data_IF_781932344343
#
_entry.id   IF_781932344343
#
_cell.length_a   1.000
_cell.length_b   1.000
_cell.length_c   1.000
_cell.angle_alpha   90.00
_cell.angle_beta   90.00
_cell.angle_gamma   90.00
#
_symmetry.space_group_name_H-M   'P 1'
#
loop_
_entity.id
_entity.type
_entity.pdbx_description
1 polymer ?
#
# COMPACT_ATOMS: atom_id res chain seq x y z
N UNK A 1 53.97 -39.25 -40.43
CA UNK A 1 52.73 -37.82 -39.97
C UNK A 1 51.26 -38.21 -39.45
N UNK A 2 51.71 -37.79 -38.93
CA UNK A 2 50.10 -38.41 -37.62
C UNK A 2 49.14 -37.57 -37.93
N UNK A 3 48.28 -37.70 -38.39
CA UNK A 3 46.81 -36.96 -38.49
C UNK A 3 46.21 -36.69 -37.22
N UNK A 4 46.21 -35.46 -36.85
CA UNK A 4 45.15 -35.66 -35.62
C UNK A 4 43.87 -35.14 -36.32
N UNK A 5 42.82 -36.19 -35.44
CA UNK A 5 41.66 -36.29 -35.79
C UNK A 5 40.68 -35.27 -35.16
N UNK A 6 40.23 -34.22 -35.94
CA UNK A 6 39.63 -33.62 -35.61
C UNK A 6 37.84 -33.86 -34.35
N UNK A 7 37.82 -33.04 -33.46
CA UNK A 7 37.65 -33.12 -32.31
C UNK A 7 36.25 -32.86 -33.31
N UNK A 8 34.76 -33.64 -32.97
CA UNK A 8 33.90 -33.18 -33.62
C UNK A 8 33.13 -32.12 -32.90
N UNK A 9 32.46 -30.95 -33.86
CA UNK A 9 31.77 -29.91 -33.51
C UNK A 9 30.55 -30.51 -32.94
N UNK A 10 30.55 -30.00 -31.52
CA UNK A 10 29.31 -30.48 -30.42
C UNK A 10 28.40 -29.38 -31.06
N UNK A 11 27.02 -29.73 -31.42
CA UNK A 11 25.91 -29.29 -31.54
C UNK A 11 25.31 -27.80 -30.27
N UNK A 12 25.64 -27.83 -29.17
CA UNK A 12 25.68 -27.71 -28.18
C UNK A 12 26.50 -26.75 -27.90
N UNK A 13 27.96 -26.34 -28.54
CA UNK A 13 28.73 -25.37 -28.42
C UNK A 13 28.29 -24.25 -29.35
N UNK A 14 27.88 -25.02 -30.51
CA UNK A 14 27.47 -24.07 -31.63
C UNK A 14 26.09 -23.48 -31.00
N UNK A 15 24.97 -23.95 -31.01
CA UNK A 15 23.93 -23.03 -30.20
C UNK A 15 24.55 -22.55 -28.63
N UNK A 16 25.24 -22.64 -28.07
CA UNK A 16 25.57 -21.69 -27.13
C UNK A 16 26.39 -20.52 -27.22
N UNK A 17 27.25 -20.85 -28.46
CA UNK A 17 28.01 -19.30 -29.28
C UNK A 17 27.10 -18.29 -29.83
N UNK A 18 25.89 -19.27 -30.83
CA UNK A 18 24.68 -18.02 -30.77
C UNK A 18 24.18 -17.72 -29.98
N UNK A 19 23.83 -18.00 -28.80
CA UNK A 19 22.92 -17.52 -27.95
C UNK A 19 22.81 -16.76 -27.18
N UNK A 20 24.93 -16.65 -26.52
CA UNK A 20 25.32 -16.09 -25.30
C UNK A 20 25.52 -14.42 -25.31
N UNK A 21 25.22 -14.53 -26.73
CA UNK A 21 25.28 -12.80 -26.82
C UNK A 21 23.72 -12.06 -26.29
N UNK A 22 22.85 -12.72 -26.98
CA UNK A 22 21.21 -12.33 -26.82
C UNK A 22 21.37 -12.32 -25.07
N UNK A 23 21.56 -14.10 -24.28
CA UNK A 23 21.24 -14.22 -23.20
C UNK A 23 21.86 -12.98 -22.39
N UNK A 24 23.19 -12.55 -22.71
CA UNK A 24 24.01 -11.39 -22.08
C UNK A 24 23.27 -10.34 -22.05
N UNK A 25 22.64 -10.06 -23.26
CA UNK A 25 21.87 -8.77 -23.02
C UNK A 25 20.33 -8.87 -22.25
N UNK A 26 19.65 -9.92 -22.48
CA UNK A 26 18.74 -10.51 -21.67
C UNK A 26 19.11 -10.22 -19.91
N UNK A 27 20.39 -10.82 -19.87
CA UNK A 27 21.00 -10.41 -18.25
C UNK A 27 20.83 -8.65 -18.23
N UNK A 28 21.11 -7.57 -19.01
CA UNK A 28 21.05 -6.81 -18.26
C UNK A 28 19.69 -5.63 -18.51
N UNK A 29 18.61 -6.43 -20.31
CA UNK A 29 17.33 -6.23 -19.77
C UNK A 29 16.53 -6.12 -18.97
N UNK A 30 16.58 -7.01 -18.52
CA UNK A 30 15.55 -7.75 -17.53
C UNK A 30 15.53 -6.63 -16.40
N UNK A 31 16.69 -6.84 -15.49
CA UNK A 31 16.70 -5.44 -14.35
C UNK A 31 16.13 -4.26 -14.53
N UNK A 32 16.76 -3.77 -16.05
CA UNK A 32 16.15 -2.80 -16.54
C UNK A 32 15.29 -2.33 -16.20
N UNK A 33 14.44 -3.20 -17.17
CA UNK A 33 12.69 -3.40 -17.20
C UNK A 33 11.95 -3.00 -15.87
N UNK A 34 12.41 -3.94 -14.72
CA UNK A 34 11.77 -3.56 -13.41
C UNK A 34 12.01 -2.33 -12.48
N UNK A 35 13.67 -1.82 -12.80
CA UNK A 35 13.89 -0.51 -12.42
C UNK A 35 12.74 0.79 -11.93
N UNK A 36 12.30 1.04 -13.12
CA UNK A 36 11.04 1.98 -13.20
C UNK A 36 9.66 1.96 -12.06
N UNK A 37 9.77 0.23 -11.73
CA UNK A 37 8.25 -0.30 -10.48
C UNK A 37 9.31 -0.17 -9.27
N UNK A 38 10.79 -0.39 -9.21
CA UNK A 38 11.29 -0.54 -7.99
C UNK A 38 11.68 0.62 -7.55
N UNK A 39 11.82 2.10 -8.37
CA UNK A 39 11.94 2.90 -8.10
C UNK A 39 10.73 3.99 -7.64
N UNK A 40 9.89 3.62 -8.03
CA UNK A 40 8.23 4.34 -7.90
C UNK A 40 7.94 3.74 -5.81
N UNK A 41 8.13 2.59 -6.25
CA UNK A 41 8.03 1.30 -4.82
C UNK A 41 9.13 2.43 -3.68
N UNK A 42 10.03 2.10 -4.08
CA UNK A 42 11.15 2.99 -2.71
C UNK A 42 10.98 4.36 -2.46
N UNK A 43 10.28 4.86 -4.07
CA UNK A 43 9.71 6.62 -2.97
C UNK A 43 8.71 7.03 -2.53
N UNK A 44 7.53 5.87 -2.59
CA UNK A 44 6.48 5.68 -2.11
C UNK A 44 6.87 5.34 -0.35
N UNK A 45 7.87 4.51 -0.74
CA UNK A 45 8.06 4.02 1.47
C UNK A 45 8.94 5.02 1.71
N UNK A 46 9.74 5.61 0.94
CA UNK A 46 10.18 6.66 1.81
C UNK A 46 9.63 7.86 1.68
N UNK A 47 8.87 8.25 1.50
CA UNK A 47 7.91 9.36 1.58
C UNK A 47 7.96 10.40 0.68
N UNK A 48 9.02 10.39 -0.65
CA UNK A 48 9.55 10.90 -1.62
C UNK A 48 8.59 10.95 -2.37
N UNK A 49 7.51 10.69 -2.53
CA UNK A 49 6.16 10.67 -3.25
C UNK A 49 4.98 11.21 -2.77
N UNK A 50 5.00 11.30 -1.05
CA UNK A 50 4.61 12.29 -0.42
C UNK A 50 3.91 10.99 0.62
N UNK A 51 2.58 11.29 1.09
CA UNK A 51 2.17 10.50 1.77
C UNK A 51 1.33 9.38 1.32
N UNK A 52 0.94 9.29 -0.22
CA UNK A 52 0.83 7.94 -1.01
C UNK A 52 0.31 8.07 -2.10
N UNK A 53 0.17 7.19 -2.89
CA UNK A 53 0.01 7.08 -4.46
C UNK A 53 -1.34 7.72 -5.13
N UNK A 54 -2.19 8.42 -3.90
CA UNK A 54 -3.45 9.64 -3.85
C UNK A 54 -4.16 9.77 -2.13
N UNK A 55 -4.25 10.79 -2.51
CA UNK A 55 -4.63 11.93 -1.56
C UNK A 55 -6.67 11.69 -1.47
N UNK A 56 -7.00 10.97 -0.36
CA UNK A 56 -8.31 10.89 -0.03
C UNK A 56 -9.02 12.27 0.22
N UNK A 57 -7.96 13.26 1.11
CA UNK A 57 -8.90 14.22 1.18
C UNK A 57 -8.70 14.35 2.83
N UNK A 58 -9.15 16.00 3.53
CA UNK A 58 -8.87 15.95 4.64
C UNK A 58 -10.15 15.80 5.67
N UNK A 59 -9.93 15.13 6.74
CA UNK A 59 -10.72 14.22 7.90
C UNK A 59 -11.05 15.32 8.77
N UNK A 60 -11.93 16.11 9.14
CA UNK A 60 -12.23 16.23 10.88
C UNK A 60 -12.45 15.95 11.75
N UNK A 61 -11.79 16.00 12.61
CA UNK A 61 -12.13 14.82 13.88
C UNK A 61 -12.18 16.05 15.64
N UNK A 62 -13.20 16.70 15.18
CA UNK A 62 -13.58 17.38 16.54
C UNK A 62 -12.56 18.41 16.34
N UNK A 63 -11.65 19.16 17.39
CA UNK A 63 -10.57 19.95 17.10
C UNK A 63 -9.38 20.06 16.27
N UNK A 64 -9.41 18.96 15.84
CA UNK A 64 -8.31 18.37 15.29
C UNK A 64 -8.32 17.78 13.76
N UNK A 65 -7.44 17.78 12.59
CA UNK A 65 -8.14 17.33 11.80
C UNK A 65 -6.51 16.32 11.24
N UNK A 66 -7.05 15.15 9.88
CA UNK A 66 -5.70 15.14 9.16
C UNK A 66 -6.31 15.19 8.13
N UNK A 67 -4.84 14.80 6.97
CA UNK A 67 -4.90 14.40 5.52
C UNK A 67 -4.80 12.66 5.54
N UNK A 68 -5.68 12.33 4.61
CA UNK A 68 -5.89 10.61 4.93
C UNK A 68 -5.54 10.64 3.12
N UNK A 69 -4.69 9.74 3.31
CA UNK A 69 -4.15 9.04 1.55
C UNK A 69 -4.69 7.19 1.90
N UNK A 70 -4.39 6.65 0.41
CA UNK A 70 -4.33 5.97 0.13
C UNK A 70 -3.07 5.47 -0.45
N UNK A 71 -2.30 4.04 0.35
CA UNK A 71 -0.94 3.90 0.13
C UNK A 71 -0.32 3.68 -0.94
N UNK A 72 -1.44 2.99 -1.36
CA UNK A 72 -1.22 2.32 -2.81
C UNK A 72 -2.59 2.26 -3.34
N UNK A 73 -2.85 2.73 -5.07
CA UNK A 73 -3.92 2.57 -5.79
C UNK A 73 -4.24 1.27 -6.21
N UNK A 74 -4.65 0.42 -5.30
CA UNK A 74 -4.75 -0.83 -5.68
C UNK A 74 -6.18 -1.36 -4.45
N UNK A 75 -6.74 -2.87 -4.78
CA UNK A 75 -7.51 -3.90 -3.98
C UNK A 75 -6.42 -3.85 -2.33
N UNK A 76 -7.41 -4.26 -1.62
CA UNK A 76 -6.50 -4.87 -0.50
C UNK A 76 -5.55 -6.13 -0.99
N UNK A 77 -4.64 -5.84 -0.54
CA UNK A 77 -3.64 -7.52 -0.16
C UNK A 77 -3.73 -8.28 0.30
N UNK A 78 -3.80 -9.63 -0.08
CA UNK A 78 -3.99 -10.90 0.90
C UNK A 78 -3.26 -10.72 1.51
N UNK A 79 -3.64 -11.18 3.21
CA UNK A 79 -2.78 -10.92 4.23
C UNK A 79 -2.90 -12.07 5.01
N UNK A 80 -2.55 -13.44 5.67
CA UNK A 80 -2.83 -14.39 7.05
C UNK A 80 -4.13 -14.14 7.01
N UNK A 81 -4.41 -12.90 8.15
CA UNK A 81 -5.05 -12.34 9.13
C UNK A 81 -6.34 -12.08 8.10
N UNK A 82 -6.35 -12.16 6.62
CA UNK A 82 -7.23 -11.74 6.03
C UNK A 82 -7.05 -10.64 4.36
N UNK A 83 -8.13 -10.32 3.70
CA UNK A 83 -7.69 -8.87 2.95
C UNK A 83 -7.11 -7.68 3.48
N UNK A 84 -6.37 -6.99 3.44
CA UNK A 84 -5.54 -5.59 3.94
C UNK A 84 -5.32 -4.69 3.59
N UNK A 85 -5.78 -3.13 3.98
CA UNK A 85 -5.42 -2.11 2.86
C UNK A 85 -4.61 -1.31 3.54
N UNK A 86 -3.47 -0.49 3.30
CA UNK A 86 -3.23 0.53 3.69
C UNK A 86 -3.41 1.81 3.36
N UNK A 87 -3.25 2.59 4.61
CA UNK A 87 -3.84 4.52 4.59
C UNK A 87 -2.39 4.45 5.10
N UNK A 88 -1.66 5.97 4.93
CA UNK A 88 -1.08 7.02 5.70
C UNK A 88 -1.94 8.08 6.13
N UNK A 89 -1.94 8.81 6.95
CA UNK A 89 -1.96 10.07 7.25
C UNK A 89 -1.23 11.07 7.73
N UNK A 90 -1.72 12.20 7.82
CA UNK A 90 -0.77 13.61 8.10
C UNK A 90 -2.11 14.41 9.50
N UNK A 91 -1.20 14.25 10.37
CA UNK A 91 -2.09 15.68 11.46
C UNK A 91 -1.91 17.12 11.07
N UNK A 92 -2.51 17.74 11.20
CA UNK A 92 -2.68 18.96 10.80
C UNK A 92 -1.48 19.71 11.64
N UNK A 93 -0.64 20.90 10.85
CA UNK A 93 0.57 21.24 11.42
C UNK A 93 0.72 21.52 13.32
N UNK A 94 -0.16 22.07 14.01
CA UNK A 94 -0.23 22.15 15.13
C UNK A 94 -1.34 20.95 16.16
N UNK A 95 -1.58 19.72 15.38
CA UNK A 95 -1.83 19.10 16.36
C UNK A 95 -1.50 17.85 16.69
N UNK A 96 -0.02 17.96 15.75
CA UNK A 96 0.86 16.76 16.40
C UNK A 96 1.48 16.85 18.41
N UNK A 97 1.17 17.81 19.05
CA UNK A 97 1.69 17.97 20.72
C UNK A 97 0.30 17.71 20.85
N UNK A 98 -0.64 17.85 20.37
CA UNK A 98 -2.06 17.43 21.68
C UNK A 98 -2.31 16.26 20.94
N UNK A 99 -2.98 15.44 20.04
CA UNK A 99 -2.38 14.33 19.79
C UNK A 99 -1.54 13.27 20.34
N UNK A 100 -2.21 12.45 21.05
CA UNK A 100 -1.73 10.72 22.00
C UNK A 100 -1.76 9.81 20.93
N UNK A 101 -2.53 9.63 20.09
CA UNK A 101 -2.99 8.57 19.34
C UNK A 101 -4.19 8.68 17.92
N UNK A 102 -4.17 7.72 16.99
CA UNK A 102 -5.14 7.75 15.80
C UNK A 102 -5.31 7.01 15.75
N UNK A 103 -6.30 6.47 16.07
CA UNK A 103 -7.06 5.33 15.08
C UNK A 103 -8.19 5.03 13.79
N UNK A 104 -7.95 3.80 12.97
CA UNK A 104 -8.88 4.08 11.56
C UNK A 104 -9.21 2.69 11.42
N UNK A 105 -10.74 2.46 11.11
CA UNK A 105 -11.67 1.78 11.47
C UNK A 105 -12.43 1.52 9.98
N UNK A 106 -12.96 0.77 9.01
CA UNK A 106 -14.19 0.48 8.47
C UNK A 106 -15.34 0.57 9.37
N UNK A 107 -16.37 1.13 9.34
CA UNK A 107 -17.77 1.20 10.44
C UNK A 107 -17.35 2.27 11.71
N UNK A 108 -18.15 2.41 11.97
CA UNK A 108 -18.38 3.42 13.16
C UNK A 108 -18.07 2.48 14.69
N UNK A 109 -16.79 2.76 14.87
CA UNK A 109 -16.10 2.28 16.21
C UNK A 109 -17.35 2.82 17.37
N UNK A 110 -17.69 1.64 18.20
CA UNK A 110 -18.82 2.13 19.37
C UNK A 110 -18.07 2.12 20.57
N UNK A 111 -16.38 2.40 20.46
CA UNK A 111 -15.76 2.71 22.08
C UNK A 111 -14.21 2.82 21.33
N UNK A 112 -13.51 3.23 22.56
CA UNK A 112 -11.67 3.28 22.12
C UNK A 112 -11.25 1.75 22.05
N UNK A 113 -11.57 1.17 22.40
CA UNK A 113 -11.27 -0.40 22.88
C UNK A 113 -11.66 -1.07 20.88
N UNK A 114 -12.63 -0.22 20.40
CA UNK A 114 -13.59 -0.97 19.07
C UNK A 114 -12.79 0.31 18.04
N UNK A 115 -12.27 1.46 18.09
CA UNK A 115 -11.61 1.98 17.72
C UNK A 115 -10.75 1.64 15.97
N UNK A 116 -10.37 0.26 15.86
CA UNK A 116 -9.55 -0.17 14.92
C UNK A 116 -8.46 -0.46 15.31
N UNK A 117 -7.36 -0.66 14.23
CA UNK A 117 -6.12 -0.07 14.06
C UNK A 117 -5.29 1.20 14.52
N UNK A 118 -4.43 0.92 14.95
CA UNK A 118 -3.88 2.03 15.66
C UNK A 118 -2.56 2.85 14.04
N UNK A 119 -2.72 4.30 13.90
CA UNK A 119 -1.32 4.68 12.89
C UNK A 119 -0.07 4.61 13.87
N UNK A 120 0.73 4.45 13.01
CA UNK A 120 2.23 4.45 13.18
C UNK A 120 3.43 5.20 12.84
N UNK A 121 4.24 5.52 13.63
CA UNK A 121 5.44 6.32 12.74
C UNK A 121 4.89 7.72 13.35
N UNK A 122 5.45 9.06 12.29
CA UNK A 122 5.64 10.25 12.67
C UNK A 122 4.43 11.09 12.41
N UNK A 123 3.72 11.79 13.41
CA UNK A 123 2.57 12.79 13.22
C UNK A 123 2.73 13.17 11.48
N UNK A 124 3.29 13.44 10.88
CA UNK A 124 3.03 13.73 9.60
C UNK A 124 3.39 12.91 8.21
N UNK A 125 3.35 11.69 8.72
CA UNK A 125 3.26 10.40 7.96
C UNK A 125 3.60 9.14 8.71
N UNK A 126 2.39 9.26 9.28
CA UNK A 126 1.80 7.55 9.85
C UNK A 126 1.07 6.65 9.04
N UNK A 127 1.86 5.18 9.21
CA UNK A 127 0.68 4.26 8.52
C UNK A 127 -0.01 3.45 9.08
N UNK A 128 -1.10 2.72 8.58
CA UNK A 128 -2.00 1.86 9.50
C UNK A 128 -2.37 1.02 8.13
N UNK A 129 -2.91 -0.34 8.49
CA UNK A 129 -2.98 -1.83 7.94
C UNK A 129 -4.57 -2.10 8.34
N UNK A 130 -5.31 -1.51 7.75
CA UNK A 130 -6.64 -1.90 7.77
C UNK A 130 -7.03 -2.86 7.60
N UNK A 131 -7.84 -3.82 7.97
CA UNK A 131 -8.85 -5.33 7.66
C UNK A 131 -9.83 -4.66 6.98
N UNK A 132 -10.17 -5.56 5.53
CA UNK A 132 -10.98 -5.36 4.80
C UNK A 132 -12.05 -6.46 4.33
N UNK A 133 -13.20 -7.06 5.73
CA UNK A 133 -13.48 -7.79 5.17
C UNK A 133 -14.37 -8.00 3.90
N UNK A 134 -14.87 -9.20 3.60
CA UNK A 134 -15.16 -9.63 1.72
C UNK A 134 -16.78 -8.92 2.49
N UNK A 135 -17.20 -8.90 2.84
CA UNK A 135 -18.71 -8.56 3.13
C UNK A 135 -18.66 -6.85 3.86
N UNK A 136 -18.05 -6.12 3.21
CA UNK A 136 -17.67 -5.23 3.67
C UNK A 136 -18.69 -4.31 2.88
N UNK A 137 -19.93 -3.59 3.50
CA UNK A 137 -20.43 -2.69 2.07
C UNK A 137 -20.02 -1.63 1.98
N UNK A 138 -20.32 -1.45 0.49
CA UNK A 138 -19.95 -0.73 -0.68
C UNK A 138 -20.23 0.99 -0.58
N UNK A 139 -20.90 1.23 0.42
CA UNK A 139 -21.39 2.60 1.17
C UNK A 139 -20.78 2.51 2.80
N UNK A 140 -19.82 1.78 3.23
CA UNK A 140 -19.25 1.99 4.13
C UNK A 140 -18.40 2.96 4.47
N UNK A 141 -18.05 3.37 5.74
CA UNK A 141 -17.50 4.78 5.56
C UNK A 141 -16.62 3.90 6.35
N UNK A 142 -14.82 4.87 6.31
CA UNK A 142 -13.69 4.83 6.73
C UNK A 142 -13.58 5.90 8.04
N UNK A 143 -13.56 5.16 9.69
CA UNK A 143 -13.81 5.97 10.36
C UNK A 143 -12.27 6.46 11.38
N UNK A 144 -11.76 7.69 11.88
CA UNK A 144 -10.78 7.81 12.26
C UNK A 144 -11.14 8.48 13.90
N UNK A 145 -10.90 8.21 14.45
CA UNK A 145 -10.42 7.95 16.20
C UNK A 145 -9.10 8.92 16.99
N UNK A 146 -9.41 9.90 17.32
CA UNK A 146 -8.25 10.42 17.85
C UNK A 146 -8.70 10.79 19.51
N UNK A 147 -7.19 10.37 20.17
CA UNK A 147 -7.17 10.45 21.68
C UNK A 147 -6.22 11.54 21.54
N UNK A 148 -6.89 12.50 22.28
CA UNK A 148 -5.75 13.57 22.87
C UNK A 148 -4.91 13.72 24.30
N UNK A 149 -4.09 14.08 24.54
CA UNK A 149 -3.10 13.94 26.01
C UNK A 149 -3.52 14.01 27.24
N UNK A 150 -4.97 15.35 27.12
CA UNK A 150 -5.84 15.53 27.87
C UNK A 150 -6.82 14.30 27.81
N UNK A 151 -6.75 13.31 27.41
CA UNK A 151 -7.95 12.55 27.50
C UNK A 151 -9.15 12.71 26.46
N UNK A 152 -9.20 14.16 26.08
CA UNK A 152 -10.87 13.75 24.84
C UNK A 152 -10.75 12.95 23.86
N UNK A 153 -11.87 12.42 23.39
CA UNK A 153 -11.51 12.00 22.10
C UNK A 153 -12.70 12.14 21.13
N UNK A 154 -12.30 12.25 19.87
CA UNK A 154 -13.25 12.90 18.65
C UNK A 154 -13.15 11.83 17.37
N UNK A 155 -14.31 12.14 17.07
CA UNK A 155 -14.04 11.29 15.51
C UNK A 155 -14.79 11.79 14.31
N UNK A 156 -14.21 11.27 13.34
CA UNK A 156 -14.58 11.67 12.47
C UNK A 156 -14.80 10.83 10.83
N UNK A 157 -15.08 10.97 10.03
CA UNK A 157 -15.33 9.79 9.03
C UNK A 157 -15.34 10.04 7.18
N UNK A 158 -14.86 9.74 6.50
CA UNK A 158 -14.95 9.57 5.00
C UNK A 158 -15.48 8.56 4.25
N UNK A 159 -16.36 9.06 3.30
CA UNK A 159 -16.41 7.30 2.63
C UNK A 159 -15.66 6.64 1.76
N UNK A 160 -15.83 5.39 2.18
CA UNK A 160 -14.92 4.15 1.71
C UNK A 160 -14.32 4.54 0.07
N UNK A 161 -15.68 5.13 -0.66
CA UNK A 161 -15.68 5.28 -1.97
C UNK A 161 -14.56 6.24 -2.21
N UNK A 162 -14.14 7.78 -1.07
CA UNK A 162 -13.74 8.36 -1.51
C UNK A 162 -11.80 8.26 -0.70
N UNK A 163 -12.11 7.28 -0.20
CA UNK A 163 -10.78 6.80 0.60
C UNK A 163 -9.94 5.71 0.33
N UNK A 164 -10.97 4.93 -1.06
CA UNK A 164 -9.93 3.98 -1.66
C UNK A 164 -11.11 3.76 -2.87
N UNK A 165 -10.90 4.27 -4.02
CA UNK A 165 -11.78 3.46 -4.99
C UNK A 165 -11.67 2.19 -5.32
N UNK A 166 -9.82 2.13 -5.52
CA UNK A 166 -9.50 0.42 -5.76
C UNK A 166 -10.33 -0.57 -4.41
N UNK A 167 -10.53 0.20 -3.85
CA UNK A 167 -11.22 -0.86 -2.51
C UNK A 167 -12.49 -1.25 -2.93
N UNK A 168 -13.37 -0.11 -3.41
CA UNK A 168 -14.62 -0.05 -3.82
C UNK A 168 -14.52 -1.27 -5.52
N UNK A 169 -13.71 -0.90 -5.97
CA UNK A 169 -13.75 -1.75 -7.19
C UNK A 169 -13.40 -3.36 -7.21
N UNK A 170 -12.97 -3.54 -5.59
CA UNK A 170 -12.21 -5.04 -5.06
C UNK A 170 -13.30 -5.35 -4.39
N UNK A 171 -13.82 -5.01 -3.57
CA UNK A 171 -15.48 -5.63 -3.13
C UNK A 171 -16.27 -5.88 -3.92
N UNK A 172 -16.76 -5.29 -5.19
CA UNK A 172 -17.51 -5.29 -5.91
C UNK A 172 -17.30 -6.45 -6.64
N UNK A 173 -15.94 -7.30 -6.94
CA UNK A 173 -15.60 -8.36 -7.51
C UNK A 173 -16.12 -9.51 -6.72
N UNK A 174 -15.71 -9.22 -5.27
CA UNK A 174 -15.76 -10.17 -4.32
C UNK A 174 -17.43 -10.82 -4.18
N UNK A 175 -17.93 -9.81 -4.17
CA UNK A 175 -19.72 -9.89 -4.47
C UNK A 175 -20.54 -10.78 -5.69
N UNK A 176 -19.68 -10.85 -6.89
CA UNK A 176 -19.64 -11.63 -7.93
C UNK A 176 -19.30 -13.11 -7.46
N UNK A 177 -19.48 -13.95 -6.24
CA UNK A 177 -19.74 -15.18 -5.84
C UNK A 177 -20.64 -16.14 -6.76
N UNK A 178 -20.32 -16.92 -7.47
CA UNK A 178 -20.95 -17.77 -8.36
C UNK A 178 -22.35 -18.46 -7.48
#
# INVERSE_FOLDING_TARGET
MSRVAAKPSSPLRAWWLKWRFHINILLLLVPLGFMPKYFADAALFRGDAGIGERVAGDIQVGPWSLTLAEFRNEGPRPDPAGPMKAFNAALCATCAEQVKATYLRIGKPRSLRAAGVIFFGTPYRMGAIVPVPERTPVDAELWVTMEGWDGTMHQGSIPLSQASPATIAWLNKQGVKP
#
